data_IF_514890038907
#
_entry.id   IF_514890038907
#
_cell.length_a   1.000
_cell.length_b   1.000
_cell.length_c   1.000
_cell.angle_alpha   90.00
_cell.angle_beta   90.00
_cell.angle_gamma   90.00
#
_symmetry.space_group_name_H-M   'P 1'
#
loop_
_entity.id
_entity.type
_entity.pdbx_description
1 polymer ?
#
# COMPACT_ATOMS: atom_id res chain seq x y z
N UNK A 1 52.50 -44.45 69.94
CA UNK A 1 52.42 -45.95 69.35
C UNK A 1 50.96 -45.05 67.83
N UNK A 2 51.80 -45.22 66.54
CA UNK A 2 50.70 -44.96 65.61
C UNK A 2 49.78 -46.41 64.71
N UNK A 3 48.61 -46.38 65.52
CA UNK A 3 47.65 -47.54 65.27
C UNK A 3 47.75 -47.12 63.63
N UNK A 4 47.90 -48.39 62.77
CA UNK A 4 47.82 -48.30 61.46
C UNK A 4 46.80 -48.94 61.30
N UNK A 5 45.36 -47.64 61.54
CA UNK A 5 43.69 -48.96 60.43
C UNK A 5 44.13 -49.46 59.27
N UNK A 6 43.40 -50.39 59.55
CA UNK A 6 43.22 -50.72 57.99
C UNK A 6 41.91 -50.23 56.72
N UNK A 7 42.69 -50.29 55.67
CA UNK A 7 41.35 -49.48 54.67
C UNK A 7 40.15 -49.45 55.30
N UNK A 8 39.96 -50.40 55.50
CA UNK A 8 38.18 -51.16 55.11
C UNK A 8 37.57 -50.37 56.93
N UNK A 9 38.09 -49.77 58.14
CA UNK A 9 38.12 -49.39 59.02
C UNK A 9 37.89 -48.00 59.27
N UNK A 10 38.87 -47.13 58.00
CA UNK A 10 38.86 -46.08 57.55
C UNK A 10 37.19 -45.43 56.88
N UNK A 11 36.97 -46.64 56.15
CA UNK A 11 35.75 -46.50 55.72
C UNK A 11 34.54 -46.31 55.91
N UNK A 12 34.70 -47.54 56.97
CA UNK A 12 33.70 -47.84 57.87
C UNK A 12 33.04 -46.29 59.26
N UNK A 13 34.44 -45.76 59.49
CA UNK A 13 34.70 -44.31 60.19
C UNK A 13 34.05 -43.33 59.50
N UNK A 14 34.64 -43.25 57.98
CA UNK A 14 34.13 -42.11 57.05
C UNK A 14 32.32 -42.07 56.59
N UNK A 15 32.08 -43.11 56.93
CA UNK A 15 30.41 -43.67 56.33
C UNK A 15 29.55 -42.98 57.79
N UNK A 16 30.13 -43.43 58.76
CA UNK A 16 29.95 -42.81 59.76
C UNK A 16 29.81 -41.63 60.82
N UNK A 17 30.56 -41.00 59.85
CA UNK A 17 31.19 -39.28 59.62
C UNK A 17 29.96 -38.68 58.73
N UNK A 18 30.13 -39.11 57.86
CA UNK A 18 28.99 -38.67 56.59
C UNK A 18 27.59 -39.00 56.62
N UNK A 19 27.16 -40.01 57.52
CA UNK A 19 26.05 -39.94 58.46
C UNK A 19 25.39 -38.92 59.62
N UNK A 20 26.81 -38.71 60.06
CA UNK A 20 26.60 -37.74 61.10
C UNK A 20 26.25 -36.16 60.71
N UNK A 21 27.51 -35.88 59.50
CA UNK A 21 27.07 -34.46 58.68
C UNK A 21 25.92 -34.41 57.79
N UNK A 22 25.40 -35.92 57.61
CA UNK A 22 24.10 -35.69 56.71
C UNK A 22 23.15 -35.71 57.24
N UNK A 23 23.26 -35.73 58.65
CA UNK A 23 22.15 -35.93 59.63
C UNK A 23 22.61 -34.52 60.51
N UNK A 24 23.33 -33.74 60.71
CA UNK A 24 23.86 -33.03 61.04
C UNK A 24 23.07 -32.02 60.00
N UNK A 25 23.51 -31.74 58.86
CA UNK A 25 22.91 -30.87 57.26
C UNK A 25 21.48 -31.04 57.60
N UNK A 26 20.38 -32.38 57.93
CA UNK A 26 19.32 -32.40 57.67
C UNK A 26 18.61 -31.66 59.30
N UNK A 27 18.95 -31.35 60.39
CA UNK A 27 18.89 -31.02 61.18
C UNK A 27 19.08 -28.96 60.38
N UNK A 28 19.84 -28.80 60.69
CA UNK A 28 20.17 -27.48 59.85
C UNK A 28 19.11 -26.67 58.66
N UNK A 29 18.89 -27.64 58.19
CA UNK A 29 17.75 -27.80 56.98
C UNK A 29 16.09 -27.93 57.66
N UNK A 30 16.05 -28.09 58.68
CA UNK A 30 15.04 -28.21 59.66
C UNK A 30 14.32 -29.61 58.95
N UNK A 31 14.62 -30.73 58.51
CA UNK A 31 14.16 -31.78 58.12
C UNK A 31 13.35 -32.45 59.22
N UNK A 32 14.12 -32.14 60.40
CA UNK A 32 13.21 -32.98 61.49
C UNK A 32 12.54 -31.97 62.55
N UNK A 33 10.89 -31.29 61.87
CA UNK A 33 10.70 -30.82 63.05
C UNK A 33 9.03 -31.76 63.33
N UNK A 34 9.55 -31.89 64.82
CA UNK A 34 8.30 -32.07 65.46
C UNK A 34 7.63 -30.97 65.43
N UNK A 35 6.24 -31.57 65.15
CA UNK A 35 5.44 -30.27 64.15
C UNK A 35 5.15 -29.65 66.03
N UNK A 36 5.02 -28.40 65.62
CA UNK A 36 4.44 -27.08 67.04
C UNK A 36 3.06 -27.35 67.07
N UNK A 37 2.32 -27.61 65.72
CA UNK A 37 1.29 -27.44 65.27
C UNK A 37 0.63 -26.05 64.20
N UNK A 38 1.68 -25.19 64.62
CA UNK A 38 2.22 -23.64 63.84
C UNK A 38 2.23 -24.04 62.01
N UNK A 39 1.44 -23.21 61.63
CA UNK A 39 1.32 -23.40 60.21
C UNK A 39 1.56 -21.78 59.85
N UNK A 40 2.77 -21.01 58.90
CA UNK A 40 2.43 -19.60 58.97
C UNK A 40 1.63 -19.66 57.61
N UNK A 41 0.73 -18.38 57.55
CA UNK A 41 -0.27 -18.02 56.46
C UNK A 41 0.24 -16.90 55.84
N UNK A 42 0.44 -17.38 54.54
CA UNK A 42 0.78 -16.36 53.23
C UNK A 42 0.24 -14.72 53.46
N UNK A 43 0.83 -13.92 53.41
CA UNK A 43 1.13 -12.40 53.24
C UNK A 43 -0.61 -11.83 52.75
N UNK A 44 -1.15 -10.77 53.22
CA UNK A 44 -2.77 -10.33 52.34
C UNK A 44 -2.48 -10.52 50.71
N UNK A 45 -3.24 -10.90 50.50
CA UNK A 45 -3.95 -10.83 48.86
C UNK A 45 -3.10 -12.23 47.86
N UNK A 46 -2.58 -12.97 48.76
CA UNK A 46 -2.10 -14.19 48.16
C UNK A 46 -2.69 -15.22 48.35
N UNK A 47 -3.88 -15.23 48.90
CA UNK A 47 -4.81 -16.42 48.64
C UNK A 47 -4.53 -17.60 49.55
N UNK A 48 -5.26 -18.70 49.59
CA UNK A 48 -4.74 -20.03 50.51
C UNK A 48 -3.82 -20.86 50.24
N UNK A 49 -3.13 -21.15 51.16
CA UNK A 49 -2.02 -22.29 50.99
C UNK A 49 -2.00 -23.46 51.77
N UNK A 50 -2.04 -24.34 50.92
CA UNK A 50 -2.45 -25.97 51.46
C UNK A 50 -1.29 -26.46 51.78
N UNK A 51 -0.86 -26.98 53.26
CA UNK A 51 0.04 -27.80 53.86
C UNK A 51 -0.13 -29.24 54.20
N UNK A 52 0.90 -29.74 53.60
CA UNK A 52 0.20 -31.52 54.26
C UNK A 52 1.06 -31.53 55.67
N UNK A 53 0.66 -32.29 56.29
CA UNK A 53 0.51 -32.27 57.59
C UNK A 53 0.14 -33.82 58.30
N UNK A 54 1.62 -34.67 58.74
CA UNK A 54 1.35 -36.06 59.54
C UNK A 54 0.52 -35.77 60.58
N UNK A 55 -0.77 -36.34 61.30
CA UNK A 55 -0.93 -36.32 62.23
C UNK A 55 -1.41 -37.53 63.09
N UNK A 56 -0.76 -38.07 63.77
CA UNK A 56 -0.42 -38.92 65.30
C UNK A 56 -1.38 -38.94 66.23
N UNK A 57 -2.16 -39.75 66.88
CA UNK A 57 -3.37 -39.73 67.47
C UNK A 57 -4.72 -39.18 66.94
N UNK A 58 -4.95 -38.38 66.24
CA UNK A 58 -6.18 -38.75 65.22
C UNK A 58 -7.10 -40.31 64.94
N UNK A 59 -6.17 -41.15 64.78
CA UNK A 59 -6.69 -42.69 64.22
C UNK A 59 -5.44 -43.46 64.53
N UNK A 60 -6.14 -44.63 64.72
CA UNK A 60 -4.89 -45.17 65.65
C UNK A 60 -3.79 -45.86 64.56
N UNK A 61 -3.92 -45.14 63.40
CA UNK A 61 -1.96 -45.14 62.54
C UNK A 61 -2.41 -43.89 62.16
N UNK A 62 -1.23 -43.27 62.59
CA UNK A 62 -0.55 -41.88 61.49
C UNK A 62 -1.25 -41.58 60.31
N UNK A 63 -1.89 -40.31 60.30
CA UNK A 63 -2.99 -40.04 58.90
C UNK A 63 -2.17 -38.69 58.66
N UNK A 64 -2.00 -38.76 57.14
CA UNK A 64 -1.63 -37.22 56.70
C UNK A 64 -2.69 -36.74 55.82
N UNK A 65 -3.02 -35.55 56.37
CA UNK A 65 -4.28 -34.58 56.14
C UNK A 65 -3.86 -33.18 55.16
N UNK A 66 -4.38 -33.18 54.25
CA UNK A 66 -3.91 -31.66 53.51
C UNK A 66 -4.93 -30.61 54.76
N UNK A 67 -4.51 -29.64 54.93
CA UNK A 67 -5.04 -28.54 56.09
C UNK A 67 -4.43 -26.99 55.08
N UNK A 68 -5.51 -26.60 54.32
CA UNK A 68 -5.83 -25.40 53.69
C UNK A 68 -5.96 -24.10 54.71
N UNK A 69 -4.94 -23.54 55.01
CA UNK A 69 -4.51 -22.13 55.59
C UNK A 69 -4.49 -20.85 54.37
N UNK A 70 -6.14 -19.93 54.90
CA UNK A 70 -6.19 -18.88 54.47
C UNK A 70 -5.11 -18.05 54.74
N UNK A 71 -4.95 -17.13 53.74
CA UNK A 71 -4.02 -15.69 53.96
C UNK A 71 -4.58 -14.87 55.39
N UNK A 72 -3.77 -14.02 55.75
CA UNK A 72 -3.39 -13.14 57.36
C UNK A 72 -4.72 -12.55 57.09
N UNK A 73 -5.42 -12.41 57.77
CA UNK A 73 -6.91 -11.40 57.74
C UNK A 73 -6.31 -10.31 58.83
N UNK A 74 -6.53 -8.67 58.51
CA UNK A 74 -6.19 -7.84 59.25
C UNK A 74 -7.17 -8.04 60.63
N UNK A 75 -6.87 -7.30 61.61
CA UNK A 75 -7.47 -6.97 62.96
C UNK A 75 -8.46 -5.98 62.48
N UNK A 76 -9.70 -5.74 63.05
CA UNK A 76 -10.30 -4.95 63.14
C UNK A 76 -9.86 -3.38 63.39
N UNK A 77 -8.93 -3.41 64.09
CA UNK A 77 -7.76 -1.76 64.51
C UNK A 77 -6.83 -1.75 63.14
N UNK A 78 -6.37 -2.84 62.76
CA UNK A 78 -5.58 -2.66 61.40
C UNK A 78 -6.43 -2.41 59.95
N UNK A 79 -7.46 -3.06 60.13
CA UNK A 79 -8.18 -2.73 59.00
C UNK A 79 -8.71 -1.42 58.61
N UNK A 80 -8.98 -0.47 60.00
CA UNK A 80 -9.53 0.57 59.96
C UNK A 80 -8.20 1.59 59.79
N UNK A 81 -7.24 1.32 60.20
CA UNK A 81 -5.87 2.25 60.24
C UNK A 81 -5.17 1.86 58.43
N UNK A 82 -5.36 1.12 57.98
CA UNK A 82 -5.46 0.72 56.61
C UNK A 82 -6.15 1.41 55.53
N UNK A 83 -7.64 1.38 55.94
CA UNK A 83 -8.42 1.77 55.60
C UNK A 83 -8.72 3.37 55.14
N UNK A 84 -8.28 4.01 56.74
CA UNK A 84 -8.17 5.53 56.61
C UNK A 84 -6.75 5.93 56.01
N UNK A 85 -5.77 5.31 55.39
CA UNK A 85 -4.68 5.52 55.26
C UNK A 85 -4.62 5.58 53.34
N UNK A 86 -5.42 4.27 53.07
CA UNK A 86 -6.09 4.39 52.00
C UNK A 86 -6.81 5.82 51.12
N UNK A 87 -7.65 5.84 51.76
CA UNK A 87 -8.75 7.07 52.13
C UNK A 87 -7.71 8.84 52.02
N UNK A 88 -7.25 8.53 52.65
CA UNK A 88 -6.35 10.25 53.08
C UNK A 88 -5.42 9.96 51.36
N UNK A 89 -5.20 9.14 50.93
CA UNK A 89 -4.27 9.52 49.82
C UNK A 89 -5.42 9.32 48.57
N UNK A 90 -6.82 8.87 48.29
CA UNK A 90 -7.38 8.06 47.23
C UNK A 90 -7.87 9.97 46.52
N UNK A 91 -8.51 10.71 47.18
CA UNK A 91 -8.50 11.67 46.23
C UNK A 91 -7.55 12.57 45.28
N UNK A 92 -6.33 12.29 45.67
CA UNK A 92 -5.43 13.10 44.59
C UNK A 92 -5.13 11.96 43.60
N UNK A 93 -5.07 10.60 43.58
CA UNK A 93 -4.93 9.27 42.73
C UNK A 93 -6.16 8.82 41.51
N UNK A 94 -6.94 9.81 42.38
CA UNK A 94 -9.01 9.80 41.13
C UNK A 94 -8.54 10.78 40.50
N UNK A 95 -7.76 11.89 40.68
CA UNK A 95 -8.49 13.02 39.61
C UNK A 95 -8.05 13.09 38.19
N UNK A 96 -7.40 11.80 37.56
CA UNK A 96 -7.25 11.54 36.18
C UNK A 96 -6.66 13.13 35.58
N UNK A 97 -7.05 13.93 34.35
CA UNK A 97 -6.01 15.09 34.17
C UNK A 97 -7.42 16.36 34.64
N UNK A 98 -7.99 16.05 35.80
CA UNK A 98 -8.53 17.33 36.30
C UNK A 98 -7.72 18.19 37.26
N UNK A 99 -7.82 19.43 37.58
CA UNK A 99 -7.07 19.97 38.44
C UNK A 99 -7.56 19.47 40.09
N UNK A 100 -8.85 19.41 40.48
CA UNK A 100 -9.44 19.38 42.06
C UNK A 100 -10.32 18.29 41.26
N UNK A 101 -11.35 17.48 42.47
CA UNK A 101 -12.66 16.81 42.70
C UNK A 101 -13.69 18.35 42.76
N UNK A 102 -12.94 19.25 43.14
CA UNK A 102 -13.74 20.30 43.55
C UNK A 102 -14.33 20.85 41.98
N UNK A 103 -13.54 20.40 40.87
CA UNK A 103 -13.55 20.62 39.48
C UNK A 103 -13.26 19.72 38.72
N UNK A 104 -14.58 18.80 38.03
CA UNK A 104 -14.31 17.56 37.40
C UNK A 104 -14.92 18.09 35.94
N UNK A 105 -14.21 18.02 34.88
CA UNK A 105 -14.49 18.28 33.65
C UNK A 105 -14.75 17.02 32.59
N UNK A 106 -13.82 16.15 32.92
CA UNK A 106 -13.25 15.18 32.44
C UNK A 106 -13.00 13.43 33.04
N UNK A 107 -12.71 12.55 32.51
CA UNK A 107 -13.08 11.12 33.28
C UNK A 107 -12.23 11.58 33.99
N UNK A 108 -12.53 10.50 35.64
CA UNK A 108 -11.94 9.98 36.58
C UNK A 108 -11.61 8.83 36.26
N UNK A 109 -10.44 8.83 37.30
CA UNK A 109 -9.52 7.41 37.55
C UNK A 109 -10.03 6.45 38.81
N UNK A 110 -10.91 6.04 38.36
CA UNK A 110 -11.59 4.98 39.58
C UNK A 110 -10.66 4.06 39.93
N UNK A 111 -9.41 3.59 40.74
CA UNK A 111 -9.08 2.66 40.79
C UNK A 111 -10.01 1.43 41.72
N UNK A 112 -9.85 0.28 41.18
CA UNK A 112 -10.61 -0.65 41.80
C UNK A 112 -10.03 -1.49 42.59
N UNK A 113 -8.40 -1.85 42.73
CA UNK A 113 -7.68 -2.26 43.52
C UNK A 113 -6.75 -1.73 44.38
N UNK A 114 -5.96 -1.78 45.47
CA UNK A 114 -5.18 -2.12 46.02
C UNK A 114 -4.24 -3.44 46.49
N UNK A 115 -3.42 -3.57 45.46
CA UNK A 115 -2.84 -4.59 45.65
C UNK A 115 -1.63 -5.03 46.75
N UNK A 116 -1.05 -3.59 47.11
CA UNK A 116 -0.54 -3.37 48.28
C UNK A 116 -0.89 -3.26 49.40
N UNK A 117 -1.83 -3.29 49.35
CA UNK A 117 -3.01 -3.69 51.06
C UNK A 117 -3.98 -4.79 50.53
N UNK A 118 -4.25 -5.84 49.79
CA UNK A 118 -4.87 -6.77 49.49
C UNK A 118 -6.61 -6.31 49.74
N UNK A 119 -6.30 -4.41 49.29
CA UNK A 119 -7.83 -3.81 49.58
C UNK A 119 -8.54 -4.05 48.05
N UNK A 120 -10.25 -4.08 47.93
CA UNK A 120 -10.65 -3.89 46.89
C UNK A 120 -11.59 -2.92 46.81
N UNK A 121 -12.00 -2.01 46.48
CA UNK A 121 -12.58 -0.13 45.93
C UNK A 121 -13.52 -0.66 45.02
N UNK A 122 -14.90 -0.69 45.75
CA UNK A 122 -16.24 -1.02 44.96
C UNK A 122 -16.62 0.66 44.59
N UNK A 123 -17.18 1.26 43.42
CA UNK A 123 -17.61 3.12 43.41
C UNK A 123 -19.02 2.69 42.88
N UNK A 124 -19.91 3.31 43.97
CA UNK A 124 -21.35 3.54 43.30
C UNK A 124 -21.41 4.98 44.07
N UNK A 125 -22.81 5.76 43.86
CA UNK A 125 -22.96 7.26 43.48
C UNK A 125 -23.16 7.55 42.20
N UNK A 126 -22.76 9.21 42.07
CA UNK A 126 -22.34 9.43 40.84
C UNK A 126 -23.61 9.77 39.92
N UNK A 127 -24.85 9.26 40.27
CA UNK A 127 -26.10 9.82 39.76
C UNK A 127 -25.93 10.17 38.51
N UNK A 128 -26.17 10.60 37.67
CA UNK A 128 -26.56 10.68 36.18
C UNK A 128 -24.99 11.29 35.67
N UNK A 129 -23.89 12.18 36.50
CA UNK A 129 -23.26 12.81 35.65
C UNK A 129 -21.69 11.92 36.00
N UNK A 130 -21.53 10.49 36.77
CA UNK A 130 -20.71 9.78 36.77
C UNK A 130 -21.09 8.12 37.01
N UNK A 131 -20.41 7.82 35.99
CA UNK A 131 -20.39 6.48 36.18
C UNK A 131 -19.68 5.52 37.15
N UNK A 132 -19.95 4.17 37.31
CA UNK A 132 -18.79 3.43 38.64
C UNK A 132 -17.41 3.35 37.69
N UNK A 133 -17.66 3.47 36.32
CA UNK A 133 -15.68 3.50 35.82
C UNK A 133 -15.43 4.99 35.58
N UNK A 134 -15.68 6.21 36.28
CA UNK A 134 -15.05 6.74 36.13
C UNK A 134 -15.50 7.59 35.22
N UNK A 135 -16.69 7.18 33.89
CA UNK A 135 -16.98 8.73 33.46
C UNK A 135 -17.45 10.00 33.70
N UNK A 136 -17.51 10.48 33.17
CA UNK A 136 -18.34 11.78 33.49
C UNK A 136 -19.13 12.72 32.02
N UNK A 137 -20.22 12.20 32.71
CA UNK A 137 -21.06 13.11 31.48
C UNK A 137 -21.97 14.42 31.88
N UNK A 138 -20.83 15.43 31.60
CA UNK A 138 -20.92 16.72 31.92
C UNK A 138 -21.77 17.92 30.87
N UNK A 139 -22.21 16.82 29.92
CA UNK A 139 -22.71 17.72 28.84
C UNK A 139 -23.95 18.94 29.06
N UNK A 140 -24.67 18.51 30.07
CA UNK A 140 -25.68 18.50 30.69
C UNK A 140 -25.62 19.34 31.57
N UNK A 141 -24.53 19.52 32.83
CA UNK A 141 -23.89 20.21 34.04
C UNK A 141 -24.50 21.28 34.17
N UNK A 142 -24.64 22.46 34.85
CA UNK A 142 -24.93 23.90 35.04
C UNK A 142 -23.57 24.73 34.89
N UNK A 143 -23.86 25.41 34.46
CA UNK A 143 -22.24 26.39 34.32
C UNK A 143 -21.73 26.48 35.89
N UNK A 144 -22.40 26.89 36.70
CA UNK A 144 -22.10 27.07 38.05
C UNK A 144 -21.37 25.68 39.01
N UNK A 145 -21.60 24.87 37.94
CA UNK A 145 -21.23 23.05 38.92
C UNK A 145 -22.36 22.47 39.47
N UNK A 146 -22.49 21.31 39.18
CA UNK A 146 -23.52 20.32 40.36
C UNK A 146 -22.07 19.41 41.16
N UNK A 147 -22.99 19.65 42.22
CA UNK A 147 -22.46 18.61 43.33
C UNK A 147 -22.93 17.22 43.31
N UNK A 148 -21.99 15.95 43.10
CA UNK A 148 -22.39 15.04 43.39
C UNK A 148 -21.66 14.19 44.41
N UNK A 149 -21.70 12.88 45.10
CA UNK A 149 -21.36 12.71 46.02
C UNK A 149 -21.40 10.77 45.41
N UNK A 150 -19.30 10.83 45.17
CA UNK A 150 -19.31 9.23 44.99
C UNK A 150 -19.30 8.68 46.58
N UNK A 151 -19.69 7.43 46.63
CA UNK A 151 -19.36 6.61 47.36
C UNK A 151 -17.97 5.12 47.10
N UNK A 152 -17.05 4.94 48.13
CA UNK A 152 -16.29 4.28 47.71
C UNK A 152 -16.33 3.24 49.15
N UNK A 153 -16.71 1.79 48.45
CA UNK A 153 -16.74 0.44 49.53
C UNK A 153 -15.00 -0.22 49.66
N UNK A 154 -14.51 0.33 50.48
CA UNK A 154 -13.33 -0.57 50.60
C UNK A 154 -13.43 -1.85 51.19
N UNK A 155 -12.86 -2.64 50.98
CA UNK A 155 -13.25 -4.42 51.47
C UNK A 155 -11.69 -5.32 51.79
N UNK A 156 -11.48 -5.69 52.48
CA UNK A 156 -10.29 -7.01 52.61
C UNK A 156 -11.08 -8.30 52.49
N UNK A 157 -12.30 -8.63 51.90
CA UNK A 157 -13.40 -9.32 51.90
C UNK A 157 -13.74 -9.93 53.23
N UNK A 158 -13.68 -9.67 54.65
CA UNK A 158 -14.27 -9.38 55.45
C UNK A 158 -14.75 -8.59 56.51
N UNK A 159 -14.25 -7.55 56.18
CA UNK A 159 -14.80 -6.32 56.83
C UNK A 159 -14.55 -4.85 55.40
N UNK A 160 -15.55 -4.34 55.57
CA UNK A 160 -15.85 -3.12 54.56
C UNK A 160 -15.59 -2.25 55.47
N UNK A 161 -15.54 -1.23 54.72
CA UNK A 161 -15.51 0.38 55.22
C UNK A 161 -16.43 1.29 53.77
N UNK A 162 -17.37 2.09 54.65
CA UNK A 162 -17.81 3.16 52.92
C UNK A 162 -17.34 4.30 53.76
N UNK A 163 -16.79 4.92 52.48
CA UNK A 163 -16.67 6.34 52.68
C UNK A 163 -17.34 7.29 51.37
N UNK A 164 -17.51 8.47 51.41
CA UNK A 164 -18.07 9.38 50.75
C UNK A 164 -17.20 10.57 50.50
N UNK A 165 -17.18 10.55 49.35
CA UNK A 165 -16.56 11.99 48.54
C UNK A 165 -17.59 12.82 47.63
N UNK A 166 -17.41 14.51 47.91
CA UNK A 166 -18.07 15.37 47.08
C UNK A 166 -16.92 15.32 45.86
N UNK A 167 -17.80 15.67 44.81
CA UNK A 167 -16.79 16.14 43.90
C UNK A 167 -18.03 17.11 43.00
N UNK A 168 -17.67 17.68 42.32
CA UNK A 168 -18.25 19.15 41.18
C UNK A 168 -18.42 19.29 40.29
N UNK A 169 -18.93 18.46 39.18
CA UNK A 169 -18.96 18.41 37.67
C UNK A 169 -18.78 19.81 37.39
N UNK A 170 -17.82 20.41 36.46
CA UNK A 170 -18.56 20.92 35.54
C UNK A 170 -18.42 20.66 33.50
N UNK A 171 -19.36 21.16 33.20
CA UNK A 171 -19.34 21.02 31.69
C UNK A 171 -17.72 21.19 31.20
N UNK A 172 -17.77 20.39 30.42
CA UNK A 172 -16.81 20.54 29.44
C UNK A 172 -16.16 21.52 28.72
N UNK A 173 -14.46 22.03 29.38
CA UNK A 173 -13.71 23.17 29.07
C UNK A 173 -14.14 23.59 27.19
N UNK A 174 -15.23 23.93 26.96
CA UNK A 174 -15.24 24.47 25.22
C UNK A 174 -13.87 25.09 24.85
N UNK A 175 -13.44 24.73 23.82
CA UNK A 175 -12.07 25.96 23.31
C UNK A 175 -12.92 26.61 22.83
N UNK A 176 -12.34 28.02 22.58
CA UNK A 176 -12.96 29.36 21.83
C UNK A 176 -13.37 29.11 20.34
N UNK A 177 -12.37 27.80 19.61
CA UNK A 177 -13.20 27.28 18.52
C UNK A 177 -14.20 27.11 18.18
N UNK A 178 -14.66 26.20 19.29
CA UNK A 178 -15.97 25.25 19.33
C UNK A 178 -17.05 26.52 20.03
N UNK A 179 -16.85 27.13 20.77
CA UNK A 179 -17.77 28.65 21.05
C UNK A 179 -18.03 29.60 20.01
N UNK A 180 -16.77 29.48 19.26
CA UNK A 180 -17.14 30.22 18.15
C UNK A 180 -18.29 29.91 16.85
N UNK A 181 -18.20 28.83 16.73
CA UNK A 181 -19.12 27.85 15.78
C UNK A 181 -20.21 27.81 16.55
N UNK A 182 -20.51 27.37 17.93
CA UNK A 182 -21.58 27.65 18.58
C UNK A 182 -23.07 29.12 18.71
N UNK A 183 -22.00 29.97 18.59
CA UNK A 183 -22.40 31.42 18.28
C UNK A 183 -23.34 31.64 16.69
N UNK A 184 -21.94 30.97 15.83
CA UNK A 184 -22.48 31.08 14.31
C UNK A 184 -23.34 30.46 14.10
N UNK A 185 -23.69 29.04 14.39
CA UNK A 185 -24.91 28.19 14.42
C UNK A 185 -26.35 28.53 15.41
N UNK A 186 -26.45 29.58 16.55
CA UNK A 186 -27.21 30.07 16.99
C UNK A 186 -27.26 31.35 16.21
N UNK A 187 -26.73 32.21 15.92
CA UNK A 187 -27.43 33.04 14.81
C UNK A 187 -28.21 32.81 13.38
N UNK A 188 -27.47 31.94 12.80
CA UNK A 188 -27.79 30.82 11.74
C UNK A 188 -29.73 30.67 12.08
N UNK A 189 -29.32 29.78 13.39
CA UNK A 189 -31.07 29.08 13.51
C UNK A 189 -32.22 30.60 13.94
N UNK A 190 -31.42 31.65 14.51
CA UNK A 190 -32.10 33.26 14.25
C UNK A 190 -32.43 33.81 13.29
N UNK A 191 -31.55 33.53 12.15
CA UNK A 191 -31.61 33.92 11.13
C UNK A 191 -33.11 33.41 10.12
N UNK A 192 -32.57 31.76 9.99
CA UNK A 192 -33.35 30.82 9.81
C UNK A 192 -34.77 30.97 10.25
N UNK A 193 -35.12 31.53 11.43
CA UNK A 193 -36.66 31.58 12.03
C UNK A 193 -37.29 33.06 11.18
N UNK A 194 -36.30 33.70 10.57
CA UNK A 194 -36.62 35.14 10.23
C UNK A 194 -36.66 34.95 8.63
N UNK A 195 -35.81 33.92 7.79
CA UNK A 195 -36.18 33.99 6.45
C UNK A 195 -36.99 32.76 6.20
N UNK A 196 -38.31 32.83 6.58
CA UNK A 196 -39.25 31.93 6.19
C UNK A 196 -39.50 31.20 4.41
N UNK A 197 -38.70 31.68 3.73
CA UNK A 197 -38.75 31.36 2.32
C UNK A 197 -38.32 30.20 1.45
N UNK A 198 -38.18 29.43 0.23
CA UNK A 198 -38.24 28.04 -0.02
C UNK A 198 -36.52 27.93 -0.38
N UNK A 199 -35.67 28.74 0.21
CA UNK A 199 -34.08 29.10 0.02
C UNK A 199 -33.89 29.72 1.38
N UNK A 200 -32.43 29.27 2.14
CA UNK A 200 -31.22 30.20 3.29
C UNK A 200 -30.63 30.65 2.55
N UNK A 201 -30.16 31.89 3.17
CA UNK A 201 -29.34 32.02 2.82
C UNK A 201 -28.12 32.96 3.70
N UNK A 202 -27.53 32.19 3.70
CA UNK A 202 -25.96 32.00 5.05
C UNK A 202 -25.22 32.94 4.75
N UNK A 203 -25.08 33.54 5.96
CA UNK A 203 -24.40 35.15 6.15
C UNK A 203 -22.91 35.29 5.24
N UNK A 204 -22.57 35.96 4.72
CA UNK A 204 -21.63 36.53 3.69
C UNK A 204 -20.06 36.48 4.97
N UNK A 205 -20.62 37.11 6.58
CA UNK A 205 -19.37 37.48 7.44
C UNK A 205 -20.04 37.22 8.44
N UNK A 206 -18.91 36.50 9.07
CA UNK A 206 -18.95 36.54 10.92
C UNK A 206 -18.06 36.82 11.86
N UNK A 207 -18.55 38.12 12.72
CA UNK A 207 -17.32 38.21 13.56
C UNK A 207 -16.15 39.06 13.00
N UNK A 208 -16.19 39.89 11.73
CA UNK A 208 -15.39 40.25 11.34
C UNK A 208 -14.67 39.43 10.19
N UNK A 209 -14.76 38.48 10.17
CA UNK A 209 -14.35 37.73 8.62
C UNK A 209 -15.47 37.36 7.93
N UNK A 210 -14.79 37.34 6.65
CA UNK A 210 -15.59 37.01 5.38
C UNK A 210 -15.66 35.34 5.34
N UNK A 211 -16.81 34.80 5.08
CA UNK A 211 -17.23 33.72 5.28
C UNK A 211 -17.25 32.91 3.38
N UNK A 212 -16.64 31.52 3.31
CA UNK A 212 -16.87 30.73 1.80
C UNK A 212 -17.33 29.78 2.29
N UNK A 213 -18.44 29.10 1.45
CA UNK A 213 -18.76 27.91 2.06
C UNK A 213 -18.75 27.03 0.37
N UNK A 214 -18.63 25.65 0.70
CA UNK A 214 -18.21 24.77 -0.26
C UNK A 214 -18.74 23.23 0.22
N UNK A 215 -19.19 22.71 -0.68
CA UNK A 215 -19.86 21.42 -0.60
C UNK A 215 -18.65 20.25 -0.67
N UNK A 216 -18.33 19.66 0.71
CA UNK A 216 -17.64 18.69 0.81
C UNK A 216 -17.36 17.78 0.00
N UNK A 217 -18.69 17.38 -0.49
CA UNK A 217 -18.60 16.02 -1.81
C UNK A 217 -18.58 16.53 -3.16
N UNK A 218 -18.10 17.67 -3.16
CA UNK A 218 -17.93 18.52 -4.57
C UNK A 218 -16.53 17.84 -5.14
N UNK A 219 -16.92 16.96 -6.12
CA UNK A 219 -15.89 16.74 -6.83
C UNK A 219 -15.02 17.45 -7.71
N UNK A 220 -13.68 16.95 -7.68
CA UNK A 220 -12.65 18.26 -8.38
C UNK A 220 -13.04 17.98 -10.37
N UNK A 221 -13.92 18.51 -10.39
CA UNK A 221 -13.83 18.63 -11.79
C UNK A 221 -12.56 19.30 -12.79
N UNK A 222 -11.57 19.53 -12.24
CA UNK A 222 -10.34 20.15 -12.41
C UNK A 222 -9.58 18.72 -13.52
N UNK A 223 -10.35 17.67 -13.46
CA UNK A 223 -9.59 16.64 -13.74
C UNK A 223 -9.94 16.29 -15.22
N UNK A 224 -11.53 17.15 -15.58
CA UNK A 224 -11.58 16.98 -16.94
C UNK A 224 -11.00 17.53 -18.16
N UNK A 225 -10.63 18.76 -18.04
CA UNK A 225 -9.99 19.29 -18.85
C UNK A 225 -8.75 18.57 -19.16
N UNK A 226 -7.75 18.09 -18.15
CA UNK A 226 -6.50 17.56 -18.27
C UNK A 226 -7.01 16.21 -19.31
N UNK A 227 -8.21 15.54 -18.93
CA UNK A 227 -8.31 14.33 -19.53
C UNK A 227 -8.97 15.01 -21.37
N UNK A 228 -9.33 16.20 -21.28
CA UNK A 228 -9.74 16.33 -23.18
C UNK A 228 -8.57 16.60 -23.50
N UNK A 229 -7.04 17.25 -22.75
CA UNK A 229 -6.00 17.34 -23.38
C UNK A 229 -5.22 16.39 -23.91
N UNK A 230 -5.26 15.20 -22.88
CA UNK A 230 -4.62 14.16 -23.33
C UNK A 230 -5.49 13.45 -24.42
N UNK A 231 -7.19 13.43 -24.64
CA UNK A 231 -7.12 12.71 -25.55
C UNK A 231 -7.09 13.70 -27.13
N UNK A 232 -6.72 15.00 -26.94
CA UNK A 232 -6.59 15.45 -28.37
C UNK A 232 -5.52 15.64 -28.76
N UNK A 233 -4.61 14.86 -27.63
CA UNK A 233 -2.89 14.62 -28.33
C UNK A 233 -2.74 13.31 -29.02
N UNK A 234 -3.71 12.39 -28.32
CA UNK A 234 -4.03 10.96 -28.91
C UNK A 234 -4.47 11.25 -30.10
N UNK A 235 -5.38 11.71 -30.53
CA UNK A 235 -6.46 11.73 -31.77
C UNK A 235 -5.39 12.40 -32.89
N UNK A 236 -4.16 13.09 -32.69
CA UNK A 236 -3.25 14.04 -33.09
C UNK A 236 -2.07 13.15 -33.85
N UNK A 237 -1.77 12.26 -32.53
CA UNK A 237 -0.77 11.35 -33.16
C UNK A 237 -1.37 10.01 -34.37
N UNK A 238 -2.38 9.94 -33.48
CA UNK A 238 -3.29 8.81 -34.79
C UNK A 238 -2.99 8.41 -36.40
N UNK A 239 -3.54 9.86 -36.78
CA UNK A 239 -3.79 9.93 -37.88
C UNK A 239 -2.36 10.36 -38.72
N UNK A 240 -1.36 10.69 -37.83
CA UNK A 240 0.00 10.93 -38.07
C UNK A 240 0.95 9.92 -38.50
N UNK A 241 0.94 8.82 -37.44
CA UNK A 241 1.56 7.63 -37.43
C UNK A 241 0.99 6.35 -38.27
N UNK A 242 -0.24 6.84 -38.74
CA UNK A 242 -0.71 5.58 -39.75
C UNK A 242 -0.39 6.28 -41.22
N UNK A 243 -0.56 7.41 -41.15
CA UNK A 243 0.53 7.66 -42.66
C UNK A 243 1.50 7.64 -42.72
N UNK A 244 2.57 7.17 -41.53
CA UNK A 244 3.73 7.16 -41.85
C UNK A 244 3.81 5.69 -41.25
N UNK A 245 3.27 5.26 -41.16
CA UNK A 245 3.40 3.65 -40.90
C UNK A 245 2.70 2.85 -42.47
N UNK A 246 1.80 3.57 -43.08
CA UNK A 246 1.40 3.47 -44.42
C UNK A 246 2.35 3.57 -45.68
N UNK A 247 3.41 4.89 -45.60
CA UNK A 247 4.56 5.22 -46.03
C UNK A 247 5.32 4.42 -46.10
N UNK A 248 6.24 3.84 -44.69
CA UNK A 248 6.81 3.30 -44.73
C UNK A 248 6.80 1.70 -44.96
N UNK A 249 5.27 1.31 -45.09
CA UNK A 249 5.40 -0.32 -45.60
C UNK A 249 5.03 -0.04 -47.26
N UNK A 250 5.13 0.73 -47.62
CA UNK A 250 4.88 1.26 -49.14
C UNK A 250 6.66 1.06 -49.31
N UNK A 251 7.46 1.68 -48.90
CA UNK A 251 8.55 1.61 -48.95
C UNK A 251 9.17 0.67 -49.18
N UNK A 252 8.91 -0.29 -47.99
CA UNK A 252 9.58 -1.41 -47.45
C UNK A 252 9.26 -2.63 -48.51
N UNK A 253 8.52 -2.25 -48.57
CA UNK A 253 7.55 -3.50 -49.89
C UNK A 253 8.81 -3.21 -51.35
N UNK A 254 8.70 -1.91 -51.78
CA UNK A 254 9.40 -1.25 -53.16
C UNK A 254 11.12 -2.04 -52.70
N UNK A 255 11.48 -2.18 -51.33
CA UNK A 255 12.81 -2.40 -51.14
C UNK A 255 12.81 -3.31 -51.51
N UNK A 256 12.05 -4.15 -51.08
CA UNK A 256 12.06 -5.68 -51.04
C UNK A 256 11.79 -6.07 -52.81
N UNK A 257 10.90 -5.38 -53.20
CA UNK A 257 11.13 -5.74 -54.90
C UNK A 257 11.75 -5.43 -55.78
N UNK A 258 12.86 -4.21 -55.40
CA UNK A 258 13.79 -4.21 -56.08
C UNK A 258 14.81 -5.10 -56.41
N UNK A 259 15.72 -5.97 -55.68
CA UNK A 259 16.03 -6.67 -56.19
C UNK A 259 15.84 -7.38 -57.44
N UNK A 260 14.99 -8.30 -57.47
CA UNK A 260 14.24 -9.00 -58.10
C UNK A 260 13.46 -7.98 -59.56
N UNK A 261 13.63 -6.93 -59.44
CA UNK A 261 12.97 -5.60 -60.71
C UNK A 261 14.50 -5.80 -61.41
N UNK A 262 15.38 -5.47 -61.26
CA UNK A 262 16.74 -5.20 -61.49
C UNK A 262 17.64 -6.68 -62.08
N UNK A 263 17.24 -7.67 -61.05
CA UNK A 263 17.46 -9.38 -62.06
C UNK A 263 16.60 -9.38 -62.90
N UNK A 264 15.41 -9.34 -63.53
CA UNK A 264 14.71 -9.57 -64.35
C UNK A 264 14.98 -8.67 -65.71
N UNK A 265 14.93 -7.55 -65.60
CA UNK A 265 15.36 -6.55 -66.63
C UNK A 265 17.01 -6.89 -66.37
N UNK A 266 17.83 -7.36 -65.93
CA UNK A 266 19.38 -7.30 -66.53
C UNK A 266 19.43 -8.68 -66.88
N UNK A 267 18.54 -10.04 -66.85
CA UNK A 267 18.40 -10.62 -67.91
C UNK A 267 17.52 -11.07 -69.02
N UNK A 268 16.94 -10.00 -69.21
CA UNK A 268 16.29 -9.45 -70.29
C UNK A 268 17.01 -8.98 -71.57
N UNK A 269 17.58 -7.51 -70.58
CA UNK A 269 18.48 -6.80 -71.19
C UNK A 269 19.73 -7.54 -71.67
N UNK A 270 20.68 -8.55 -71.20
CA UNK A 270 21.44 -9.30 -71.58
C UNK A 270 21.19 -10.25 -72.79
N UNK A 271 19.88 -10.61 -72.52
CA UNK A 271 19.13 -11.72 -74.13
C UNK A 271 19.41 -10.62 -75.46
N UNK A 272 19.61 -9.51 -75.34
CA UNK A 272 19.53 -8.75 -76.13
C UNK A 272 18.13 -7.80 -76.69
N UNK A 273 17.55 -7.90 -75.66
CA UNK A 273 16.17 -7.11 -75.47
C UNK A 273 16.46 -5.52 -75.53
N UNK A 274 15.74 -4.70 -76.12
CA UNK A 274 16.05 -3.09 -75.98
C UNK A 274 15.04 -3.02 -75.15
N UNK A 275 15.38 -1.62 -73.77
CA UNK A 275 15.06 -1.35 -72.82
C UNK A 275 13.16 -1.48 -72.35
N UNK A 276 12.43 -0.71 -73.67
CA UNK A 276 11.39 -0.72 -73.80
C UNK A 276 10.86 -2.46 -73.88
N UNK A 277 11.27 -3.02 -74.62
CA UNK A 277 11.01 -4.67 -74.69
C UNK A 277 10.92 -5.56 -73.12
N UNK A 278 12.14 -5.13 -72.99
CA UNK A 278 12.81 -5.90 -71.40
C UNK A 278 11.30 -5.75 -70.49
N UNK A 279 11.31 -4.12 -69.94
CA UNK A 279 10.13 -3.42 -69.58
C UNK A 279 8.76 -4.29 -69.69
N UNK A 280 8.25 -3.94 -70.73
CA UNK A 280 6.83 -5.15 -71.10
C UNK A 280 6.94 -6.59 -70.71
N UNK A 281 8.38 -7.29 -71.30
CA UNK A 281 8.15 -8.70 -70.95
C UNK A 281 8.01 -8.67 -69.25
N UNK A 282 9.00 -7.96 -68.66
CA UNK A 282 8.91 -7.79 -67.05
C UNK A 282 7.27 -7.82 -66.92
N UNK A 283 6.06 -6.77 -67.31
CA UNK A 283 4.98 -6.54 -66.77
C UNK A 283 3.83 -7.49 -67.02
N UNK A 284 4.10 -8.16 -68.32
CA UNK A 284 3.15 -8.95 -69.09
C UNK A 284 3.30 -10.30 -68.25
N UNK A 285 4.81 -10.46 -67.54
CA UNK A 285 5.16 -11.63 -66.90
C UNK A 285 4.05 -11.60 -65.23
N UNK A 286 3.99 -10.54 -64.77
CA UNK A 286 3.51 -9.49 -63.35
C UNK A 286 2.09 -10.10 -63.67
N UNK A 287 1.61 -9.50 -64.70
CA UNK A 287 -0.05 -9.64 -65.01
C UNK A 287 -0.36 -10.87 -65.43
N UNK A 288 0.30 -11.81 -66.23
CA UNK A 288 -0.03 -13.35 -65.90
C UNK A 288 -0.24 -14.01 -64.55
N UNK A 289 0.70 -13.05 -63.81
CA UNK A 289 1.20 -14.25 -62.41
C UNK A 289 0.20 -13.43 -61.50
N UNK A 290 -0.34 -12.17 -61.42
CA UNK A 290 -1.88 -11.65 -60.75
C UNK A 290 -3.00 -12.45 -61.07
N UNK A 291 -3.11 -12.76 -62.78
CA UNK A 291 -4.08 -13.44 -63.16
C UNK A 291 -4.24 -15.04 -62.39
N UNK A 292 -2.86 -15.40 -62.35
CA UNK A 292 -3.27 -16.90 -61.67
C UNK A 292 -3.29 -16.57 -60.54
N UNK A 293 -3.33 -15.61 -59.23
CA UNK A 293 -3.84 -15.44 -58.02
C UNK A 293 -2.40 -15.21 -57.41
N UNK A 294 -1.63 -14.51 -57.94
CA UNK A 294 -0.25 -13.78 -57.44
C UNK A 294 -0.48 -12.81 -56.27
N UNK A 295 0.67 -12.54 -55.61
CA UNK A 295 0.55 -11.03 -55.13
C UNK A 295 0.40 -10.07 -55.67
N UNK A 296 0.04 -9.20 -55.32
CA UNK A 296 0.44 -7.57 -55.41
C UNK A 296 1.58 -7.28 -55.01
N UNK A 297 2.29 -6.58 -55.82
CA UNK A 297 3.69 -5.86 -55.69
C UNK A 297 3.76 -4.44 -56.11
N UNK A 298 3.95 -3.66 -55.14
CA UNK A 298 4.25 -2.50 -55.65
C UNK A 298 5.08 -1.52 -56.11
N UNK A 299 6.43 -2.21 -56.66
CA UNK A 299 7.03 -1.77 -57.64
C UNK A 299 6.70 -2.21 -58.83
N UNK A 300 5.75 -3.40 -59.44
CA UNK A 300 5.26 -3.54 -60.21
C UNK A 300 4.00 -3.07 -60.63
N UNK A 301 3.10 -2.60 -60.26
CA UNK A 301 2.33 -1.68 -60.41
C UNK A 301 3.04 -0.55 -60.89
N UNK A 302 3.74 0.13 -60.26
CA UNK A 302 4.36 1.29 -60.67
C UNK A 302 4.77 1.25 -62.17
N UNK A 303 5.93 -0.16 -62.52
CA UNK A 303 6.45 -0.60 -63.76
C UNK A 303 4.87 -0.66 -64.95
N UNK A 304 3.85 -0.93 -64.41
CA UNK A 304 2.81 -1.03 -65.31
C UNK A 304 2.26 -0.05 -65.63
N UNK A 305 1.77 0.83 -64.83
CA UNK A 305 1.36 2.56 -64.66
C UNK A 305 2.33 3.08 -66.09
N UNK A 306 3.58 2.68 -65.47
CA UNK A 306 4.62 3.21 -66.29
C UNK A 306 4.28 2.91 -67.98
N UNK A 307 4.40 1.42 -67.99
CA UNK A 307 3.83 1.12 -69.46
C UNK A 307 2.66 2.05 -70.05
N UNK A 308 2.27 1.83 -69.22
CA UNK A 308 0.47 2.10 -70.38
C UNK A 308 1.20 4.22 -70.27
N UNK A 309 1.64 4.80 -69.54
CA UNK A 309 1.96 5.96 -69.96
C UNK A 309 2.65 5.80 -71.34
N UNK A 310 3.91 5.25 -71.19
CA UNK A 310 4.42 5.39 -72.81
C UNK A 310 3.28 4.45 -73.98
N UNK A 311 2.58 3.89 -73.58
CA UNK A 311 1.77 3.74 -74.70
C UNK A 311 0.46 4.78 -75.30
N UNK A 312 0.46 6.07 -73.78
CA UNK A 312 -0.30 6.86 -74.00
C UNK A 312 0.45 7.89 -74.59
N UNK A 313 1.52 7.49 -75.96
CA UNK A 313 2.48 8.16 -76.18
C UNK A 313 3.67 9.53 -75.46
N UNK A 314 3.57 9.10 -74.04
CA UNK A 314 4.62 10.17 -73.21
C UNK A 314 6.08 9.16 -73.61
N UNK A 315 6.76 10.23 -73.87
CA UNK A 315 8.46 9.84 -74.07
C UNK A 315 8.91 8.86 -73.69
N UNK A 316 9.57 7.51 -73.69
CA UNK A 316 9.77 6.81 -72.73
C UNK A 316 10.86 6.83 -71.55
N UNK A 317 12.45 8.21 -72.29
CA UNK A 317 12.96 8.78 -71.53
C UNK A 317 12.13 9.36 -70.02
N UNK A 318 11.14 10.63 -70.51
CA UNK A 318 10.24 10.88 -69.23
C UNK A 318 9.50 10.16 -68.57
N UNK A 319 8.70 8.83 -69.27
CA UNK A 319 8.44 7.79 -67.99
C UNK A 319 9.22 7.18 -67.16
N UNK A 320 10.58 6.38 -67.47
CA UNK A 320 11.22 6.36 -67.19
C UNK A 320 11.91 7.18 -65.86
N UNK A 321 12.15 8.18 -65.94
CA UNK A 321 12.07 9.17 -65.09
C UNK A 321 11.28 9.46 -63.75
N UNK A 322 9.26 9.72 -64.42
CA UNK A 322 8.70 9.46 -63.65
C UNK A 322 8.50 8.28 -62.90
N UNK A 323 8.90 7.05 -62.84
CA UNK A 323 8.94 5.84 -62.61
C UNK A 323 9.63 5.92 -61.80
N UNK A 324 11.37 6.36 -61.55
CA UNK A 324 11.72 6.61 -60.39
C UNK A 324 11.00 7.61 -59.14
N UNK A 325 10.52 8.39 -59.74
CA UNK A 325 10.04 9.51 -58.86
C UNK A 325 8.89 9.18 -57.97
N UNK A 326 7.85 7.95 -58.71
CA UNK A 326 6.65 7.53 -57.93
C UNK A 326 7.38 6.59 -57.05
N UNK A 327 8.19 5.73 -57.19
CA UNK A 327 8.46 5.06 -56.24
C UNK A 327 9.39 5.63 -55.31
N UNK A 328 9.94 6.83 -55.05
CA UNK A 328 10.04 7.69 -54.49
C UNK A 328 11.25 7.26 -53.37
N UNK A 329 12.33 6.55 -54.13
CA UNK A 329 13.25 5.63 -53.33
C UNK A 329 14.38 5.71 -54.27
N UNK A 330 15.71 6.24 -54.04
CA UNK A 330 17.06 6.37 -54.06
C UNK A 330 17.46 5.12 -55.69
N UNK A 331 17.56 3.93 -54.95
CA UNK A 331 17.75 2.72 -55.58
C UNK A 331 16.93 3.17 -56.98
N UNK A 332 15.06 3.52 -56.81
CA UNK A 332 15.24 3.41 -58.15
C UNK A 332 15.09 4.69 -59.07
N UNK A 333 15.49 5.56 -58.15
CA UNK A 333 15.66 6.65 -59.10
C UNK A 333 17.05 6.57 -60.32
N UNK A 334 17.83 5.91 -59.27
CA UNK A 334 19.38 5.70 -60.24
C UNK A 334 18.92 4.37 -60.80
N UNK A 335 17.59 3.67 -60.81
CA UNK A 335 17.64 2.64 -62.05
C UNK A 335 16.88 3.31 -62.97
N UNK A 336 16.07 4.18 -62.91
CA UNK A 336 15.53 4.73 -63.67
C UNK A 336 16.61 5.63 -64.30
N UNK A 337 17.66 6.84 -64.13
CA UNK A 337 18.57 7.14 -64.67
C UNK A 337 19.25 6.12 -66.02
N UNK A 338 20.04 5.00 -65.31
CA UNK A 338 20.80 4.31 -66.07
C UNK A 338 19.99 3.36 -67.40
N UNK A 339 18.39 3.31 -66.76
CA UNK A 339 17.75 3.01 -68.51
C UNK A 339 17.53 3.98 -68.96
N UNK A 340 17.53 5.38 -68.69
CA UNK A 340 17.17 6.61 -69.33
C UNK A 340 18.87 6.65 -70.54
N UNK A 341 20.01 6.44 -69.73
CA UNK A 341 21.62 6.49 -70.41
C UNK A 341 21.31 5.30 -70.86
N UNK A 342 21.08 4.26 -70.97
CA UNK A 342 21.30 3.08 -71.60
C UNK A 342 20.47 3.36 -73.05
N UNK A 343 19.49 4.05 -72.94
CA UNK A 343 18.56 4.27 -74.53
C UNK A 343 19.26 4.91 -74.86
N UNK A 344 19.79 6.29 -74.79
CA UNK A 344 20.54 7.16 -75.30
C UNK A 344 22.16 6.67 -75.80
N UNK A 345 22.95 5.60 -74.93
CA UNK A 345 24.25 5.52 -75.69
C UNK A 345 24.64 4.18 -75.69
N UNK A 346 23.64 3.15 -75.23
CA UNK A 346 23.74 1.61 -75.60
C UNK A 346 23.95 0.82 -74.55
N UNK A 347 24.04 -0.57 -74.79
CA UNK A 347 24.69 -1.49 -73.42
C UNK A 347 25.68 -1.83 -72.78
N UNK A 348 26.97 -1.34 -73.22
CA UNK A 348 28.15 -1.70 -74.01
C UNK A 348 28.67 -1.32 -71.76
N UNK A 349 28.20 -0.19 -71.18
CA UNK A 349 28.53 -0.09 -69.70
C UNK A 349 27.66 -0.46 -68.93
N UNK A 350 26.08 -0.31 -69.30
CA UNK A 350 25.26 -0.86 -68.32
C UNK A 350 25.29 -2.10 -67.72
N UNK A 351 25.60 -3.24 -68.35
CA UNK A 351 25.61 -4.98 -67.58
C UNK A 351 26.58 -5.20 -66.65
N UNK A 352 27.87 -4.47 -66.16
CA UNK A 352 28.86 -4.17 -65.11
C UNK A 352 27.87 -3.38 -63.96
N UNK A 353 27.65 -2.38 -64.58
CA UNK A 353 26.76 -1.19 -63.31
C UNK A 353 25.46 -1.92 -63.01
N UNK A 354 24.27 -2.66 -63.42
CA UNK A 354 23.28 -3.00 -63.30
C UNK A 354 23.64 -4.33 -62.44
N UNK A 355 24.56 -5.40 -62.57
CA UNK A 355 25.36 -6.36 -61.49
C UNK A 355 25.69 -5.94 -60.63
N UNK A 356 26.55 -5.13 -59.92
CA UNK A 356 26.93 -4.21 -59.07
C UNK A 356 25.66 -3.80 -58.38
N UNK A 357 24.85 -2.84 -58.99
CA UNK A 357 23.53 -2.60 -58.01
C UNK A 357 22.91 -3.69 -57.42
N UNK A 358 22.86 -4.98 -58.26
CA UNK A 358 21.85 -6.01 -58.11
C UNK A 358 22.40 -6.94 -56.82
N UNK A 359 24.00 -7.02 -56.50
CA UNK A 359 24.71 -7.56 -55.92
C UNK A 359 24.41 -6.74 -54.14
N UNK A 360 24.56 -5.28 -54.19
CA UNK A 360 24.29 -4.52 -53.24
C UNK A 360 23.13 -4.36 -52.90
N UNK A 361 21.77 -4.02 -53.60
CA UNK A 361 20.24 -4.66 -53.24
C UNK A 361 20.23 -5.91 -52.64
N UNK A 362 20.93 -6.99 -53.03
CA UNK A 362 20.31 -7.85 -52.56
C UNK A 362 20.99 -7.98 -51.26
N UNK A 363 22.00 -7.32 -50.89
CA UNK A 363 22.82 -7.22 -49.56
C UNK A 363 22.25 -6.29 -48.60
N UNK A 364 21.17 -5.84 -48.88
CA UNK A 364 20.40 -4.75 -48.57
C UNK A 364 19.54 -5.45 -48.04
N UNK A 365 18.58 -5.70 -49.15
CA UNK A 365 17.66 -6.95 -48.37
C UNK A 365 17.61 -8.17 -47.45
N UNK A 366 19.51 -8.52 -47.32
CA UNK A 366 19.09 -9.17 -46.23
C UNK A 366 19.39 -8.64 -44.78
N UNK A 367 20.00 -7.72 -45.02
CA UNK A 367 20.08 -6.49 -43.47
C UNK A 367 18.62 -5.72 -43.47
N UNK A 368 17.67 -5.77 -44.04
CA UNK A 368 16.75 -5.16 -44.19
C UNK A 368 15.25 -6.76 -43.55
N UNK A 369 15.50 -7.83 -43.94
CA UNK A 369 15.38 -8.87 -43.09
C UNK A 369 15.55 -9.08 -41.83
N UNK A 370 16.85 -8.73 -40.99
CA UNK A 370 17.20 -9.15 -40.12
C UNK A 370 16.89 -7.55 -38.65
N UNK A 371 17.12 -6.53 -39.52
CA UNK A 371 16.59 -5.08 -38.87
C UNK A 371 14.75 -5.69 -38.18
N UNK A 372 14.30 -6.13 -39.17
CA UNK A 372 12.91 -6.69 -39.07
C UNK A 372 12.68 -7.63 -38.10
N UNK A 373 13.50 -8.66 -37.57
CA UNK A 373 13.19 -9.17 -36.74
C UNK A 373 13.90 -8.51 -35.10
N UNK A 374 14.25 -7.44 -35.12
CA UNK A 374 14.92 -6.67 -34.29
C UNK A 374 13.65 -5.73 -33.89
N UNK A 375 13.17 -5.15 -34.45
CA UNK A 375 11.71 -4.06 -34.73
C UNK A 375 10.51 -4.32 -33.84
N UNK A 376 10.74 -5.80 -34.29
CA UNK A 376 9.56 -6.77 -33.81
C UNK A 376 9.44 -6.50 -32.38
N UNK A 377 10.20 -6.92 -31.46
CA UNK A 377 10.39 -6.89 -29.97
C UNK A 377 10.02 -5.26 -29.50
N UNK A 378 11.11 -4.23 -30.31
CA UNK A 378 10.70 -2.70 -29.18
C UNK A 378 9.78 -2.35 -29.35
N UNK A 379 8.76 -2.32 -30.80
CA UNK A 379 7.65 -1.89 -31.17
C UNK A 379 6.64 -2.31 -29.69
N UNK A 380 6.38 -3.61 -29.30
CA UNK A 380 5.70 -4.34 -27.91
C UNK A 380 6.36 -3.60 -26.76
N UNK A 381 7.17 -2.68 -26.42
CA UNK A 381 7.31 -1.88 -25.58
C UNK A 381 6.73 -0.68 -25.51
N UNK A 382 6.61 0.06 -26.37
CA UNK A 382 5.30 1.27 -26.33
C UNK A 382 4.49 1.73 -25.49
N UNK A 383 3.63 0.50 -25.79
CA UNK A 383 2.04 -0.04 -24.89
C UNK A 383 2.16 -0.37 -23.77
N UNK A 384 3.39 -0.85 -23.12
CA UNK A 384 3.66 -1.24 -22.38
C UNK A 384 4.10 -0.23 -21.29
N UNK A 385 4.97 0.61 -21.60
CA UNK A 385 5.57 1.88 -20.80
C UNK A 385 4.36 3.05 -20.22
N UNK A 386 3.37 3.05 -21.22
CA UNK A 386 2.12 4.22 -21.56
C UNK A 386 1.21 3.43 -20.27
N UNK A 387 1.01 2.32 -20.77
CA UNK A 387 -0.25 1.38 -19.32
C UNK A 387 0.58 1.20 -17.95
N UNK A 388 1.83 1.91 -17.46
CA UNK A 388 2.81 1.70 -16.56
C UNK A 388 2.51 3.30 -16.06
N UNK A 389 2.57 4.30 -17.10
CA UNK A 389 2.31 5.55 -16.61
C UNK A 389 0.87 5.96 -16.27
N UNK A 390 -0.29 5.25 -17.00
CA UNK A 390 -1.36 5.28 -16.35
C UNK A 390 -1.91 4.89 -15.04
N UNK A 391 -1.57 3.69 -14.65
CA UNK A 391 -1.25 3.26 -13.74
C UNK A 391 -0.51 3.91 -12.47
N UNK A 392 0.87 4.63 -12.69
CA UNK A 392 1.32 5.31 -11.85
C UNK A 392 0.98 6.59 -11.72
N UNK A 393 0.24 7.55 -12.44
CA UNK A 393 -0.82 8.62 -11.93
C UNK A 393 -2.24 8.15 -11.44
N UNK A 394 -2.68 7.55 -11.73
CA UNK A 394 -3.69 6.76 -11.01
C UNK A 394 -3.54 6.45 -9.25
N UNK A 395 -2.43 5.96 -9.08
CA UNK A 395 -1.73 6.15 -7.78
C UNK A 395 -1.52 7.27 -6.95
N UNK A 396 -0.70 8.38 -7.93
CA UNK A 396 -0.34 9.43 -7.48
C UNK A 396 -1.23 10.79 -6.85
N UNK A 397 -2.33 10.56 -7.88
CA UNK A 397 -3.42 11.57 -7.87
C UNK A 397 -4.27 12.16 -6.45
N UNK A 398 -4.24 10.79 -5.73
CA UNK A 398 -5.23 10.38 -4.50
C UNK A 398 -4.22 11.16 -3.62
N UNK A 399 -2.78 10.50 -3.75
CA UNK A 399 -2.05 11.19 -3.05
C UNK A 399 -1.42 12.87 -2.42
N UNK A 400 -1.71 13.20 -3.87
CA UNK A 400 -1.45 14.66 -4.16
C UNK A 400 -2.66 15.15 -3.74
N UNK A 401 -3.74 14.86 -3.58
CA UNK A 401 -4.73 15.64 -3.20
C UNK A 401 -5.27 15.35 -1.50
N UNK A 402 -4.63 14.36 -0.74
CA UNK A 402 -4.92 14.14 0.47
C UNK A 402 -3.33 14.77 1.41
N UNK A 403 -2.74 15.48 1.06
CA UNK A 403 -1.96 15.93 1.26
C UNK A 403 -2.21 17.94 1.73
#
# INVERSE_FOLDING_TARGET
MRVKWSRKRRLQAGCVLAGFLLYGAAMAAGLDREGTGVLERSPHGEGETVYQVAVDGLLPQETEISVAVGERAYTDEEAEEIFDRIWGEMPSRILGENPSLDQVRTDLNLISRRDDYGVTVDWSGGGEWIDSLGRVYGEQASPEGEEVWLQAELSDGSRQAVYELPVIVYPPARTEEERTVERFLAEIREEDQSQGGESFTLPEQFEGRELSYRDPEGRPLWALPALGILAAVFYETEEKEQRKRAREKRERELMRDYPEVVSRLTVFLGAGLTVRGAWEKVVRGYEKSLAEGGRKHAAYEEMRETLDRMEKKVPEGKAYQEFGKACGLQPYLKLAGLLEQNRREGTKNLRGTMRLEMASAFEERKNLARKQGEEAGAKLLIPLFLMLGVVMAMVMAPALLSF
#
